data_IF_286386541481
#
_entry.id   IF_286386541481
#
_cell.length_a   1.000
_cell.length_b   1.000
_cell.length_c   1.000
_cell.angle_alpha   90.00
_cell.angle_beta   90.00
_cell.angle_gamma   90.00
#
_symmetry.space_group_name_H-M   'P 1'
#
loop_
_entity.id
_entity.type
_entity.pdbx_description
1 polymer ?
#
# COMPACT_ATOMS: atom_id res chain seq x y z
N UNK A 1 41.47 7.57 15.02
CA UNK A 1 39.82 7.57 14.91
C UNK A 1 39.52 7.27 13.11
N UNK A 2 38.72 5.87 13.29
CA UNK A 2 38.19 5.41 12.00
C UNK A 2 37.09 6.34 11.69
N UNK A 3 36.83 7.29 10.27
CA UNK A 3 36.20 7.79 9.72
C UNK A 3 34.77 6.82 10.34
N UNK A 4 33.75 7.62 11.34
CA UNK A 4 32.60 6.80 11.40
C UNK A 4 31.84 7.00 10.02
N UNK A 5 31.75 6.19 9.46
CA UNK A 5 30.70 5.12 8.06
C UNK A 5 29.21 6.26 8.01
N UNK A 6 29.40 7.47 6.89
CA UNK A 6 27.87 7.88 6.83
C UNK A 6 26.93 6.61 6.29
N UNK A 7 25.57 6.80 7.34
CA UNK A 7 24.59 5.25 6.91
C UNK A 7 24.56 5.33 5.54
N UNK A 8 24.86 6.53 4.67
CA UNK A 8 24.33 6.39 3.04
C UNK A 8 25.61 5.13 2.53
N UNK A 9 26.46 5.29 3.05
CA UNK A 9 27.88 4.73 2.52
C UNK A 9 27.34 3.12 3.08
N UNK A 10 26.47 2.59 3.77
CA UNK A 10 26.39 1.71 3.90
C UNK A 10 24.93 0.61 3.10
N UNK A 11 24.45 1.23 2.17
CA UNK A 11 23.70 0.82 1.16
C UNK A 11 24.38 0.96 -0.05
N UNK A 12 23.45 -0.54 -0.85
CA UNK A 12 23.80 -0.90 -2.37
C UNK A 12 23.21 0.01 -3.18
N UNK A 13 23.53 0.34 -4.29
CA UNK A 13 22.77 1.70 -5.21
C UNK A 13 22.07 0.94 -5.91
N UNK A 14 20.90 1.45 -6.20
CA UNK A 14 19.55 0.88 -6.66
C UNK A 14 20.02 0.57 -8.16
N UNK A 15 20.86 1.02 -8.58
CA UNK A 15 21.20 1.18 -10.27
C UNK A 15 22.03 0.12 -10.75
N UNK A 16 22.28 -0.66 -9.30
CA UNK A 16 23.59 -1.68 -9.66
C UNK A 16 22.65 -3.12 -9.10
N UNK A 17 21.65 -3.00 -8.31
CA UNK A 17 20.71 -3.84 -7.35
C UNK A 17 19.84 -3.52 -6.42
N UNK A 18 18.64 -3.32 -7.18
CA UNK A 18 17.27 -2.87 -6.59
C UNK A 18 17.09 -3.58 -5.80
N UNK A 19 17.11 -4.90 -5.55
CA UNK A 19 16.65 -5.81 -4.53
C UNK A 19 17.62 -5.74 -3.35
N UNK A 20 18.76 -5.59 -3.40
CA UNK A 20 19.50 -5.47 -1.92
C UNK A 20 19.39 -4.26 -1.69
N UNK A 21 19.12 -3.14 -2.42
CA UNK A 21 18.96 -1.38 -2.37
C UNK A 21 17.44 -0.98 -1.21
N UNK A 22 16.44 -1.94 -1.93
CA UNK A 22 15.13 -2.26 -1.39
C UNK A 22 15.66 -2.59 0.46
N UNK A 23 16.53 -4.26 0.49
CA UNK A 23 16.71 -4.38 2.02
C UNK A 23 17.42 -3.83 2.86
N UNK A 24 18.63 -3.13 1.87
CA UNK A 24 19.14 -2.03 2.96
C UNK A 24 18.52 -1.09 3.34
N UNK A 25 17.27 -0.31 2.60
CA UNK A 25 16.98 0.84 2.98
C UNK A 25 15.66 0.36 4.55
N UNK A 26 15.24 -0.86 4.03
CA UNK A 26 14.42 -1.24 4.90
C UNK A 26 15.23 -0.95 6.30
N UNK A 27 16.30 -2.24 6.01
CA UNK A 27 16.76 -2.28 7.72
C UNK A 27 17.55 -0.94 8.16
N UNK A 28 18.08 -0.37 7.14
CA UNK A 28 18.77 0.84 8.20
C UNK A 28 17.47 2.37 8.13
N UNK A 29 16.64 2.29 7.72
CA UNK A 29 15.92 3.36 8.29
C UNK A 29 14.99 2.66 9.16
N UNK A 30 15.38 1.72 9.79
CA UNK A 30 14.99 1.09 11.16
C UNK A 30 13.69 1.07 10.65
N UNK A 31 13.15 0.43 9.81
CA UNK A 31 11.64 0.16 9.50
C UNK A 31 11.07 -1.15 9.89
N UNK A 32 12.04 -1.95 9.62
CA UNK A 32 11.55 -3.92 10.08
C UNK A 32 12.80 -4.72 10.22
N UNK A 33 12.60 -5.51 10.37
CA UNK A 33 14.12 -6.75 10.61
C UNK A 33 13.15 -8.09 10.63
N UNK A 34 13.98 -9.18 10.45
CA UNK A 34 13.63 -10.30 10.64
C UNK A 34 13.23 -11.18 11.80
N UNK A 35 12.40 -11.44 11.78
CA UNK A 35 11.78 -12.20 12.92
C UNK A 35 12.31 -14.06 12.96
N UNK A 36 12.14 -14.66 14.39
CA UNK A 36 12.68 -15.91 14.68
C UNK A 36 11.82 -16.67 13.69
N UNK A 37 10.62 -16.85 13.33
CA UNK A 37 9.82 -17.26 12.29
C UNK A 37 10.00 -16.90 11.19
N UNK A 38 10.86 -17.78 10.35
CA UNK A 38 11.27 -17.48 9.09
C UNK A 38 9.78 -16.89 8.25
N UNK A 39 10.10 -15.66 7.57
CA UNK A 39 9.22 -15.24 6.46
C UNK A 39 8.41 -14.23 7.51
N UNK A 40 8.45 -13.96 8.64
CA UNK A 40 7.59 -13.02 9.44
C UNK A 40 8.79 -12.14 10.02
N UNK A 41 8.38 -10.76 10.11
CA UNK A 41 9.21 -9.84 10.31
C UNK A 41 8.56 -8.86 11.66
N UNK A 42 9.44 -8.43 12.20
CA UNK A 42 9.41 -7.33 13.40
C UNK A 42 9.35 -6.38 12.46
N UNK A 43 8.15 -5.21 12.51
CA UNK A 43 7.79 -4.23 12.78
C UNK A 43 8.22 -3.09 13.78
N UNK A 44 9.51 -2.27 12.92
CA UNK A 44 10.12 -1.47 13.90
C UNK A 44 9.32 -0.08 14.28
N UNK A 45 9.74 -0.02 15.44
CA UNK A 45 8.38 1.81 15.91
C UNK A 45 8.39 2.62 14.16
N UNK A 46 9.55 3.22 13.77
CA UNK A 46 9.30 3.79 13.05
C UNK A 46 9.08 3.01 11.82
N UNK A 47 8.87 2.08 10.96
CA UNK A 47 7.86 1.59 10.06
C UNK A 47 6.13 1.57 10.89
N UNK A 48 6.35 1.16 12.01
CA UNK A 48 4.88 1.48 12.63
C UNK A 48 4.48 2.20 12.92
N UNK A 49 5.16 3.45 12.92
CA UNK A 49 4.30 4.40 13.19
C UNK A 49 4.09 4.89 11.60
N UNK A 50 4.31 4.81 10.61
CA UNK A 50 4.04 4.86 9.02
C UNK A 50 2.59 4.09 8.96
N UNK A 51 2.50 3.52 9.33
CA UNK A 51 1.59 2.07 9.75
C UNK A 51 -0.10 2.96 10.12
N UNK A 52 0.88 3.40 11.70
CA UNK A 52 -0.41 4.11 12.15
C UNK A 52 -0.81 5.51 11.58
N UNK A 53 -0.06 6.11 11.11
CA UNK A 53 -0.83 7.05 10.00
C UNK A 53 -1.44 6.87 9.08
N UNK A 54 -0.92 5.65 8.19
CA UNK A 54 -1.59 5.20 7.11
C UNK A 54 -3.34 4.80 7.41
N UNK A 55 -3.40 4.41 8.97
CA UNK A 55 -4.79 3.37 9.67
C UNK A 55 -5.68 4.95 9.65
N UNK A 56 -4.88 5.87 10.62
CA UNK A 56 -5.66 6.86 11.44
C UNK A 56 -6.10 7.38 9.85
N UNK A 57 -5.48 7.51 8.68
CA UNK A 57 -6.33 8.47 7.34
C UNK A 57 -6.93 7.65 6.63
N UNK A 58 -6.94 6.62 6.32
CA UNK A 58 -7.85 5.60 5.78
C UNK A 58 -8.97 5.25 6.86
N UNK A 59 -8.79 5.19 8.10
CA UNK A 59 -9.97 5.36 9.10
C UNK A 59 -10.92 6.79 9.18
N UNK A 60 -10.38 7.20 8.87
CA UNK A 60 -11.32 8.53 9.03
C UNK A 60 -11.99 8.69 7.82
N UNK A 61 -11.39 8.27 6.38
CA UNK A 61 -12.07 8.12 5.69
C UNK A 61 -13.42 6.95 4.80
N UNK A 62 -12.78 6.30 5.72
CA UNK A 62 -13.79 4.92 5.62
C UNK A 62 -14.84 5.37 6.75
N UNK A 63 -14.60 6.17 7.95
CA UNK A 63 -15.99 6.17 8.77
C UNK A 63 -16.50 7.70 7.94
N UNK A 64 -16.42 8.19 7.36
CA UNK A 64 -17.14 9.43 6.14
C UNK A 64 -18.20 8.91 5.46
N UNK A 65 -17.78 7.69 5.23
CA UNK A 65 -18.65 6.88 4.25
C UNK A 65 -19.61 5.82 4.79
N UNK A 66 -19.34 6.23 6.50
CA UNK A 66 -20.54 4.85 7.07
C UNK A 66 -19.55 3.98 7.87
N UNK A 67 -18.77 3.49 7.73
CA UNK A 67 -17.79 2.45 7.77
C UNK A 67 -17.98 2.40 9.49
N UNK A 68 -18.16 1.37 9.92
CA UNK A 68 -18.07 0.85 11.18
C UNK A 68 -16.41 -0.06 11.78
N UNK A 69 -15.74 -0.08 12.78
CA UNK A 69 -14.45 -0.79 12.92
C UNK A 69 -15.31 -2.16 13.72
N UNK A 70 -15.33 -3.38 13.68
CA UNK A 70 -15.63 -4.61 14.50
C UNK A 70 -14.30 -5.29 14.53
N UNK A 71 -14.41 -6.24 15.32
CA UNK A 71 -13.31 -7.50 15.51
C UNK A 71 -13.77 -8.76 15.17
N UNK A 72 -13.12 -9.36 14.13
CA UNK A 72 -13.84 -10.96 13.89
C UNK A 72 -12.44 -11.78 14.55
N UNK A 73 -13.19 -13.30 15.49
CA UNK A 73 -11.74 -13.63 15.81
C UNK A 73 -10.39 -14.32 14.86
N UNK A 74 -9.51 -14.68 15.35
CA UNK A 74 -8.74 -15.10 14.64
C UNK A 74 -8.54 -16.68 14.01
N UNK A 75 -9.26 -17.14 14.47
CA UNK A 75 -9.24 -18.65 14.13
C UNK A 75 -10.69 -18.80 13.37
N UNK A 76 -10.51 -19.48 12.05
CA UNK A 76 -11.48 -20.23 11.48
C UNK A 76 -11.50 -21.77 11.53
N UNK A 77 -12.87 -22.41 11.52
CA UNK A 77 -12.67 -23.66 11.72
C UNK A 77 -12.93 -24.69 10.18
N UNK A 78 -12.07 -25.36 10.13
CA UNK A 78 -11.95 -26.29 8.71
C UNK A 78 -13.75 -26.32 8.12
N UNK A 79 -15.05 -27.18 8.65
CA UNK A 79 -15.76 -26.53 8.18
C UNK A 79 -16.45 -25.44 7.70
N UNK A 80 -15.91 -24.66 8.20
CA UNK A 80 -16.37 -23.07 8.20
C UNK A 80 -15.85 -22.76 6.70
N UNK A 81 -14.57 -22.78 6.86
CA UNK A 81 -13.57 -22.48 5.54
C UNK A 81 -14.32 -23.20 4.46
N UNK A 82 -14.79 -24.42 4.02
CA UNK A 82 -15.27 -25.63 3.28
C UNK A 82 -16.24 -25.22 2.70
N UNK A 83 -17.29 -24.33 3.17
CA UNK A 83 -18.65 -23.90 3.02
C UNK A 83 -18.79 -23.18 1.52
N UNK A 84 -17.86 -22.56 0.88
CA UNK A 84 -17.39 -22.00 -0.31
C UNK A 84 -16.45 -22.43 -1.03
N UNK A 85 -16.52 -23.09 -2.36
CA UNK A 85 -15.30 -24.21 -2.28
C UNK A 85 -14.35 -23.38 -3.37
N UNK A 86 -14.97 -22.41 -4.30
CA UNK A 86 -14.19 -21.36 -4.75
C UNK A 86 -12.54 -20.62 -3.96
N UNK A 87 -13.28 -20.37 -2.87
CA UNK A 87 -12.65 -19.52 -1.69
C UNK A 87 -11.62 -20.85 -1.62
N UNK A 88 -11.91 -21.60 -0.56
CA UNK A 88 -11.20 -22.93 -0.38
C UNK A 88 -10.26 -23.37 -1.13
N UNK A 89 -9.98 -23.51 -2.59
CA UNK A 89 -9.70 -23.62 -3.42
C UNK A 89 -8.60 -22.71 -3.94
N UNK A 90 -8.47 -21.64 -3.56
CA UNK A 90 -7.92 -20.42 -3.78
C UNK A 90 -6.79 -20.14 -2.51
N UNK A 91 -7.50 -20.80 -1.14
CA UNK A 91 -6.44 -20.41 0.14
C UNK A 91 -5.99 -21.65 1.12
N UNK A 92 -6.53 -22.71 0.58
CA UNK A 92 -6.52 -24.19 1.53
C UNK A 92 -4.45 -23.93 1.08
N UNK A 93 -3.74 -23.86 0.01
CA UNK A 93 -2.54 -24.34 0.33
C UNK A 93 -1.64 -23.16 1.13
N UNK A 94 -2.27 -21.89 1.27
CA UNK A 94 -1.76 -21.22 2.09
C UNK A 94 -1.95 -21.16 3.60
N UNK A 95 -3.11 -21.54 4.01
CA UNK A 95 -3.25 -21.36 5.53
C UNK A 95 -2.12 -22.02 6.72
N UNK A 96 -2.46 -21.62 7.69
CA UNK A 96 -1.33 -22.11 8.81
C UNK A 96 -2.45 -22.74 9.97
N UNK A 97 -2.54 -24.36 9.69
CA UNK A 97 -2.99 -25.14 10.38
C UNK A 97 -2.80 -24.57 12.11
N UNK A 98 -3.79 -24.74 13.00
CA UNK A 98 -3.75 -25.12 14.31
C UNK A 98 -4.79 -26.30 14.39
N UNK A 99 -3.81 -27.59 15.27
CA UNK A 99 -4.22 -28.86 15.54
C UNK A 99 -4.59 -29.24 16.94
N UNK A 100 -3.80 -28.44 17.61
CA UNK A 100 -3.97 -28.28 19.30
C UNK A 100 -4.65 -27.67 19.71
N UNK A 101 -5.24 -27.41 20.86
CA UNK A 101 -5.73 -26.59 22.07
C UNK A 101 -4.71 -26.87 23.40
N UNK A 102 -3.55 -26.26 24.18
CA UNK A 102 -3.04 -26.35 24.98
C UNK A 102 -2.21 -27.85 24.51
N UNK A 103 -2.08 -28.61 25.49
CA UNK A 103 -1.83 -29.97 24.92
C UNK A 103 -2.56 -30.87 24.56
N UNK A 104 -3.90 -30.93 23.92
CA UNK A 104 -5.11 -31.37 23.45
C UNK A 104 -5.00 -31.20 22.30
N UNK A 105 -5.62 -32.63 21.45
CA UNK A 105 -5.96 -32.93 20.20
C UNK A 105 -7.22 -31.92 19.60
N UNK A 106 -7.21 -31.06 18.50
CA UNK A 106 -8.45 -30.60 18.45
C UNK A 106 -8.96 -31.67 17.84
N UNK A 107 -10.41 -31.95 17.71
CA UNK A 107 -11.20 -32.58 17.22
C UNK A 107 -11.68 -31.99 15.90
N UNK A 108 -11.42 -30.96 15.58
CA UNK A 108 -11.36 -30.13 14.52
C UNK A 108 -10.63 -29.60 14.61
N UNK A 109 -9.54 -29.54 12.99
CA UNK A 109 -8.34 -28.37 13.17
C UNK A 109 -9.16 -27.03 12.50
N UNK A 110 -8.52 -26.02 13.02
CA UNK A 110 -8.22 -24.53 12.73
C UNK A 110 -7.69 -24.04 12.05
N UNK A 111 -7.79 -22.87 10.85
CA UNK A 111 -6.76 -22.46 10.48
C UNK A 111 -6.42 -20.96 10.91
N UNK A 112 -5.45 -20.14 11.14
CA UNK A 112 -5.50 -19.17 11.25
C UNK A 112 -6.04 -17.84 10.00
N UNK A 113 -6.54 -16.82 10.69
CA UNK A 113 -7.48 -16.26 8.78
C UNK A 113 -6.43 -16.07 8.11
N UNK A 114 -6.47 -16.11 6.50
CA UNK A 114 -5.83 -15.54 5.66
C UNK A 114 -6.65 -14.66 5.43
N UNK A 115 -8.09 -14.63 5.22
CA UNK A 115 -8.73 -13.44 4.94
C UNK A 115 -9.72 -13.97 5.96
N UNK A 116 -11.15 -12.88 5.77
CA UNK A 116 -12.47 -12.94 6.96
C UNK A 116 -13.03 -13.13 6.59
N UNK A 117 -13.60 -13.31 4.93
CA UNK A 117 -15.04 -13.48 4.43
C UNK A 117 -15.57 -14.60 5.24
N UNK A 118 -15.60 -15.47 5.01
CA UNK A 118 -16.12 -16.73 6.18
C UNK A 118 -16.95 -16.32 7.19
N UNK A 119 -15.95 -16.40 8.24
CA UNK A 119 -16.20 -15.30 9.41
C UNK A 119 -16.99 -14.42 9.28
N UNK A 120 -17.33 -13.01 8.62
CA UNK A 120 -18.56 -12.48 8.19
C UNK A 120 -19.53 -12.73 7.82
N UNK A 121 -19.55 -14.21 6.82
CA UNK A 121 -20.75 -15.00 6.60
C UNK A 121 -21.50 -15.12 7.52
N UNK A 122 -20.89 -16.47 8.25
CA UNK A 122 -21.22 -16.55 9.36
C UNK A 122 -21.52 -16.20 10.63
N UNK A 123 -21.55 -14.84 10.68
CA UNK A 123 -21.80 -13.99 11.64
C UNK A 123 -22.76 -13.36 11.15
N UNK A 124 -22.80 -12.67 10.05
CA UNK A 124 -24.37 -12.20 8.90
C UNK A 124 -25.06 -12.88 8.52
N UNK A 125 -25.12 -14.24 8.80
CA UNK A 125 -26.08 -15.35 8.29
C UNK A 125 -26.80 -15.25 9.77
N UNK A 126 -26.48 -14.95 11.27
CA UNK A 126 -26.66 -14.88 12.23
C UNK A 126 -27.58 -13.68 12.46
N UNK A 127 -27.29 -12.09 12.43
CA UNK A 127 -27.37 -11.08 12.52
C UNK A 127 -28.34 -10.00 11.39
N UNK A 128 -27.80 -10.91 10.07
CA UNK A 128 -28.73 -9.96 9.35
C UNK A 128 -30.82 -10.63 8.87
N UNK A 129 -31.37 -9.98 9.46
CA UNK A 129 -32.89 -11.24 8.80
C UNK A 129 -34.00 -10.18 8.01
N UNK A 130 -33.87 -8.75 8.49
CA UNK A 130 -34.73 -8.08 7.89
C UNK A 130 -33.87 -6.62 6.94
N UNK A 131 -34.76 -6.07 6.07
CA UNK A 131 -34.06 -5.04 4.98
C UNK A 131 -33.59 -3.93 5.89
N UNK A 132 -34.19 -3.99 7.42
CA UNK A 132 -33.69 -2.81 8.43
C UNK A 132 -32.59 -3.06 8.98
N UNK A 133 -32.18 -3.92 8.58
CA UNK A 133 -30.09 -4.62 9.10
C UNK A 133 -29.05 -4.24 8.13
N UNK A 134 -30.07 -3.72 6.98
CA UNK A 134 -28.75 -3.54 5.66
C UNK A 134 -28.83 -1.89 5.37
N UNK A 135 -27.75 -1.64 4.91
CA UNK A 135 -26.63 -2.14 4.63
C UNK A 135 -25.88 -2.57 5.90
N UNK A 136 -25.24 -3.67 6.03
CA UNK A 136 -23.51 -3.94 6.95
C UNK A 136 -22.74 -3.13 6.24
N UNK A 137 -22.04 -2.22 6.96
CA UNK A 137 -21.00 -1.59 6.33
C UNK A 137 -19.55 -1.95 7.39
N UNK A 138 -18.70 -2.82 7.55
CA UNK A 138 -17.91 -3.29 8.36
C UNK A 138 -16.49 -3.15 7.82
N UNK A 139 -15.64 -2.66 8.81
CA UNK A 139 -14.03 -3.12 8.86
C UNK A 139 -13.43 -3.69 9.87
N UNK A 140 -12.34 -4.55 9.90
CA UNK A 140 -11.43 -4.65 10.75
C UNK A 140 -10.63 -4.27 10.37
N UNK A 141 -9.42 -3.80 11.35
CA UNK A 141 -8.20 -3.50 10.93
C UNK A 141 -7.03 -4.74 11.94
N UNK A 142 -6.44 -5.70 11.50
CA UNK A 142 -6.07 -7.08 11.88
C UNK A 142 -4.80 -7.24 11.43
N UNK A 143 -4.25 -8.74 11.95
CA UNK A 143 -3.27 -9.40 11.24
C UNK A 143 -3.87 -10.66 10.49
N UNK A 144 -2.83 -11.15 9.95
CA UNK A 144 -3.74 -12.40 8.71
C UNK A 144 -2.41 -13.11 8.55
N UNK A 145 -2.41 -14.19 8.14
CA UNK A 145 -1.60 -15.07 7.86
C UNK A 145 -1.59 -15.61 6.37
N UNK A 146 -0.71 -15.80 5.34
CA UNK A 146 -0.32 -16.52 4.66
C UNK A 146 0.84 -17.25 4.12
N UNK A 147 0.54 -18.77 4.33
CA UNK A 147 1.84 -19.38 4.23
C UNK A 147 3.17 -18.70 3.08
N UNK A 148 3.21 -18.09 2.76
CA UNK A 148 3.97 -17.75 1.56
C UNK A 148 5.51 -18.61 1.50
N UNK A 149 5.87 -19.07 -0.02
CA UNK A 149 6.73 -19.79 0.01
C UNK A 149 8.29 -19.06 0.00
N UNK A 150 8.01 -17.96 -0.81
CA UNK A 150 9.34 -16.50 -1.09
C UNK A 150 8.33 -15.32 -0.46
N UNK A 151 9.47 -14.57 0.43
CA UNK A 151 8.79 -13.47 1.39
C UNK A 151 10.13 -12.37 1.12
N UNK A 152 9.51 -11.05 0.90
CA UNK A 152 10.21 -10.00 0.96
C UNK A 152 9.68 -8.73 2.23
N UNK A 153 10.44 -8.31 3.36
CA UNK A 153 9.76 -7.60 4.04
C UNK A 153 8.98 -6.44 3.29
N UNK A 154 7.39 -6.18 3.91
CA UNK A 154 6.43 -5.23 3.65
C UNK A 154 5.68 -6.07 2.12
N UNK A 155 6.24 -6.53 1.30
CA UNK A 155 5.75 -6.64 -0.30
C UNK A 155 5.52 -8.15 0.20
N UNK A 156 5.82 -9.26 0.70
CA UNK A 156 4.97 -10.26 0.69
C UNK A 156 6.01 -10.77 2.31
N UNK A 157 5.25 -11.03 2.87
CA UNK A 157 5.24 -11.95 4.61
C UNK A 157 4.74 -12.95 4.65
N UNK A 158 4.35 -13.69 5.60
CA UNK A 158 3.91 -14.61 6.04
C UNK A 158 2.65 -14.25 6.88
N UNK A 159 3.16 -12.70 7.80
CA UNK A 159 2.05 -12.43 8.89
C UNK A 159 1.92 -10.59 8.33
N UNK A 160 1.21 -10.44 8.12
CA UNK A 160 1.09 -8.80 7.58
C UNK A 160 -0.34 -8.33 8.25
N UNK A 161 -0.05 -7.22 8.76
CA UNK A 161 -1.14 -5.89 9.02
C UNK A 161 -2.01 -5.48 7.86
N UNK A 162 -3.04 -5.14 7.92
CA UNK A 162 -3.74 -4.61 7.32
C UNK A 162 -5.28 -4.27 7.50
N UNK A 163 -5.94 -3.55 6.70
CA UNK A 163 -7.22 -4.06 7.19
C UNK A 163 -8.26 -4.73 6.25
N UNK A 164 -9.20 -5.08 6.35
CA UNK A 164 -10.00 -6.03 5.26
C UNK A 164 -12.26 -5.32 5.62
N UNK A 165 -12.55 -4.57 4.53
CA UNK A 165 -13.79 -4.47 4.97
C UNK A 165 -14.82 -5.62 4.24
N UNK A 166 -15.80 -5.44 5.05
CA UNK A 166 -16.55 -6.52 4.60
C UNK A 166 -18.43 -6.42 4.73
N UNK A 167 -18.80 -5.84 3.52
CA UNK A 167 -20.67 -5.19 3.28
C UNK A 167 -21.22 -6.25 2.88
N UNK A 168 -22.72 -6.20 3.23
CA UNK A 168 -23.59 -6.67 2.89
C UNK A 168 -24.42 -5.72 2.51
N UNK A 169 -25.18 -5.92 1.19
CA UNK A 169 -26.46 -4.73 0.50
C UNK A 169 -27.67 -5.70 0.03
N UNK A 170 -28.99 -4.87 0.32
CA UNK A 170 -30.10 -5.49 -0.20
C UNK A 170 -29.88 -5.53 -1.77
N UNK A 171 -29.46 -4.73 -2.71
CA UNK A 171 -29.12 -5.21 -4.22
C UNK A 171 -28.09 -5.33 -4.50
N UNK A 172 -27.62 -5.63 -5.84
CA UNK A 172 -26.79 -5.70 -6.36
C UNK A 172 -25.86 -4.40 -6.76
N UNK A 173 -26.77 -3.47 -7.07
CA UNK A 173 -26.55 -1.93 -7.16
C UNK A 173 -25.77 -1.16 -6.32
N UNK A 174 -26.21 -1.70 -5.51
CA UNK A 174 -26.01 -0.90 -3.73
C UNK A 174 -24.25 -1.53 -3.58
N UNK A 175 -24.12 -2.86 -3.95
CA UNK A 175 -22.98 -3.34 -3.62
C UNK A 175 -22.15 -2.80 -4.73
N UNK A 176 -22.22 -3.01 -5.70
CA UNK A 176 -21.58 -2.25 -6.78
C UNK A 176 -21.07 -1.05 -6.77
N UNK A 177 -21.85 -0.14 -6.55
CA UNK A 177 -21.70 1.39 -5.83
C UNK A 177 -20.72 1.75 -5.21
N UNK A 178 -20.71 0.28 -3.72
CA UNK A 178 -20.19 0.33 -2.69
C UNK A 178 -18.62 0.09 -2.93
N UNK A 179 -18.47 -0.99 -3.80
CA UNK A 179 -17.26 -1.54 -4.18
C UNK A 179 -16.73 -0.58 -4.97
N UNK A 180 -17.19 0.01 -5.98
CA UNK A 180 -16.40 1.43 -6.70
C UNK A 180 -16.18 2.51 -5.84
N UNK A 181 -16.91 2.56 -4.80
CA UNK A 181 -16.47 4.33 -4.19
C UNK A 181 -15.28 3.77 -3.07
N UNK A 182 -15.00 2.83 -2.49
CA UNK A 182 -14.22 2.43 -2.38
C UNK A 182 -12.69 1.90 -2.49
N UNK A 183 -12.75 1.22 -3.86
CA UNK A 183 -11.79 1.68 -4.80
C UNK A 183 -11.33 2.84 -5.18
N UNK A 184 -12.00 3.83 -5.12
CA UNK A 184 -12.11 5.54 -5.45
C UNK A 184 -11.10 6.11 -4.14
N UNK A 185 -11.75 5.55 -3.01
CA UNK A 185 -11.22 5.85 -1.66
C UNK A 185 -9.37 5.87 -1.47
N UNK A 186 -9.53 4.41 -2.05
CA UNK A 186 -7.76 4.05 -2.16
C UNK A 186 -7.44 4.88 -2.83
N UNK A 187 -7.57 4.95 -4.33
CA UNK A 187 -6.90 5.65 -5.66
C UNK A 187 -6.67 6.89 -4.86
N UNK A 188 -7.34 7.83 -4.24
CA UNK A 188 -7.21 9.03 -3.31
C UNK A 188 -6.59 9.52 -2.44
N UNK A 189 -6.56 8.34 -1.21
CA UNK A 189 -5.35 8.15 -0.47
C UNK A 189 -3.92 8.01 -1.15
N UNK A 190 -3.97 7.05 -1.98
CA UNK A 190 -2.64 6.54 -2.46
C UNK A 190 -2.43 8.48 -3.27
N UNK A 191 -2.84 8.97 -3.89
CA UNK A 191 -2.31 10.23 -4.51
C UNK A 191 -2.39 11.44 -3.55
N UNK A 192 -3.73 11.45 -2.99
CA UNK A 192 -3.75 12.41 -2.36
C UNK A 192 -2.31 12.50 -0.74
N UNK A 193 -1.97 11.56 0.10
CA UNK A 193 -1.47 11.10 0.90
C UNK A 193 -0.09 10.63 1.02
N UNK A 194 0.00 9.51 -0.22
CA UNK A 194 1.29 8.71 -0.51
C UNK A 194 1.81 9.27 -1.62
N UNK A 195 1.32 10.29 -2.09
CA UNK A 195 2.53 10.90 -3.18
C UNK A 195 2.31 9.88 -4.30
N UNK A 196 1.27 8.59 -4.57
CA UNK A 196 1.78 7.10 -5.44
C UNK A 196 0.32 7.50 -6.66
N UNK A 197 0.73 7.79 -7.95
CA UNK A 197 -0.62 7.97 -8.87
C UNK A 197 -0.82 6.42 -9.27
N UNK A 198 -2.02 5.89 -9.64
CA UNK A 198 -2.51 4.65 -9.40
C UNK A 198 -3.38 4.53 -10.75
N UNK A 199 -3.29 3.50 -11.53
CA UNK A 199 -4.40 2.65 -12.56
C UNK A 199 -5.34 2.20 -12.40
N UNK A 200 -6.98 3.07 -12.31
CA UNK A 200 -7.85 2.44 -11.59
C UNK A 200 -8.19 1.25 -12.57
N UNK A 201 -8.45 -0.08 -12.25
CA UNK A 201 -9.48 -1.53 -13.30
C UNK A 201 -9.93 -2.29 -12.77
N UNK A 202 -10.48 -3.21 -13.72
CA UNK A 202 -11.08 -4.15 -13.28
C UNK A 202 -10.09 -5.12 -13.51
N UNK A 203 -9.93 -6.51 -13.04
CA UNK A 203 -9.06 -7.35 -13.22
C UNK A 203 -9.82 -8.37 -14.27
N UNK A 204 -9.00 -9.28 -14.86
CA UNK A 204 -9.26 -10.14 -15.97
C UNK A 204 -9.96 -11.21 -15.08
N UNK A 205 -10.49 -12.47 -15.81
CA UNK A 205 -11.20 -13.77 -14.61
C UNK A 205 -10.20 -14.23 -14.04
N UNK A 206 -9.47 -14.63 -14.76
CA UNK A 206 -7.89 -15.12 -14.16
C UNK A 206 -7.37 -14.84 -13.12
N UNK A 207 -7.23 -13.26 -12.87
CA UNK A 207 -6.93 -12.67 -11.97
C UNK A 207 -7.88 -11.75 -10.65
N UNK A 208 -8.85 -12.61 -10.83
CA UNK A 208 -10.06 -11.83 -10.05
C UNK A 208 -9.86 -12.66 -8.54
N UNK A 209 -9.87 -11.82 -7.44
CA UNK A 209 -10.24 -12.90 -6.35
C UNK A 209 -11.22 -14.19 -6.44
N UNK A 210 -10.56 -15.24 -5.41
CA UNK A 210 -11.26 -16.38 -5.80
C UNK A 210 -12.78 -16.25 -5.19
N UNK A 211 -14.20 -16.53 -5.85
CA UNK A 211 -15.03 -16.49 -5.38
C UNK A 211 -16.01 -15.31 -5.20
N UNK A 212 -15.30 -14.05 -6.20
CA UNK A 212 -15.70 -12.84 -6.80
C UNK A 212 -16.37 -13.05 -7.99
N UNK A 213 -17.34 -12.48 -8.33
CA UNK A 213 -18.01 -12.09 -9.83
C UNK A 213 -17.02 -11.36 -10.37
N UNK A 214 -16.29 -9.56 -9.84
CA UNK A 214 -15.39 -8.56 -10.35
C UNK A 214 -14.42 -8.33 -9.13
N UNK A 215 -13.76 -8.08 -9.25
CA UNK A 215 -12.19 -7.66 -8.64
C UNK A 215 -11.80 -6.50 -8.99
N UNK A 216 -11.69 -5.36 -8.68
CA UNK A 216 -10.91 -3.84 -9.19
C UNK A 216 -10.29 -3.45 -8.36
N UNK A 217 -9.00 -2.88 -9.21
CA UNK A 217 -7.81 -3.01 -8.59
C UNK A 217 -6.89 -1.94 -8.69
N UNK A 218 -6.23 -0.87 -7.78
CA UNK A 218 -5.44 -0.03 -7.99
C UNK A 218 -4.18 -0.45 -8.68
N UNK A 219 -3.82 -0.09 -9.52
CA UNK A 219 -1.96 -0.47 -10.14
C UNK A 219 -1.14 0.26 -9.77
N UNK A 220 -0.04 0.19 -9.12
CA UNK A 220 0.96 1.10 -8.98
C UNK A 220 2.79 1.18 -9.67
N UNK A 221 3.54 1.89 -10.61
CA UNK A 221 4.89 1.19 -10.83
C UNK A 221 5.38 1.69 -10.18
N UNK A 222 6.50 0.67 -9.78
CA UNK A 222 7.85 0.76 -8.89
C UNK A 222 8.65 1.52 -9.80
N UNK A 223 9.83 2.33 -9.44
CA UNK A 223 10.79 3.20 -9.62
C UNK A 223 11.89 1.45 -10.78
N UNK A 224 11.55 0.41 -10.68
CA UNK A 224 12.23 -0.68 -11.02
C UNK A 224 11.27 -1.09 -12.56
N UNK A 225 10.53 -0.44 -12.43
CA UNK A 225 9.70 -0.76 -13.72
C UNK A 225 8.53 -2.37 -13.59
N UNK A 226 8.49 -2.52 -12.20
CA UNK A 226 7.49 -3.55 -11.97
C UNK A 226 6.44 -3.14 -11.47
N UNK A 227 5.17 -3.82 -11.68
CA UNK A 227 3.89 -3.31 -11.54
C UNK A 227 3.71 -3.78 -9.74
N UNK A 228 2.88 -3.08 -8.90
CA UNK A 228 2.62 -3.78 -7.48
C UNK A 228 0.97 -3.01 -7.38
N UNK A 229 -0.03 -4.16 -7.31
CA UNK A 229 -1.06 -4.19 -6.66
C UNK A 229 -1.35 -3.55 -5.53
N UNK A 230 -1.46 -2.28 -5.41
CA UNK A 230 -1.78 -1.32 -4.29
C UNK A 230 -3.16 -1.62 -3.51
N UNK A 231 -4.48 -1.67 -3.67
CA UNK A 231 -5.40 -2.30 -3.24
C UNK A 231 -6.16 -2.78 -3.75
N UNK A 232 -7.43 -3.75 -3.29
CA UNK A 232 -8.59 -3.77 -3.85
C UNK A 232 -9.73 -4.01 -3.62
N UNK A 233 -10.82 -3.93 -4.12
CA UNK A 233 -12.11 -4.17 -4.24
C UNK A 233 -12.85 -4.89 -4.57
N UNK A 234 -13.36 -5.77 -4.35
CA UNK A 234 -14.37 -7.10 -4.50
C UNK A 234 -16.01 -7.07 -4.63
N UNK A 235 -16.51 -7.29 -5.77
CA UNK A 235 -18.15 -7.78 -5.59
C UNK A 235 -18.05 -9.35 -5.65
N UNK A 236 -18.80 -9.43 -4.85
CA UNK A 236 -19.16 -10.92 -4.78
C UNK A 236 -20.54 -11.24 -5.43
N UNK A 237 -21.05 -10.25 -5.63
CA UNK A 237 -22.66 -10.92 -5.95
C UNK A 237 -23.52 -11.32 -4.04
N UNK A 238 -24.26 -12.50 -5.25
CA UNK A 238 -24.96 -12.97 -3.63
C UNK A 238 -24.40 -14.76 -3.82
N UNK A 239 -23.18 -14.77 -4.20
CA UNK A 239 -22.47 -16.11 -3.97
C UNK A 239 -22.54 -16.33 -2.71
N UNK A 240 -21.63 -15.80 -2.09
CA UNK A 240 -21.33 -16.28 -0.52
C UNK A 240 -22.47 -16.27 0.19
N UNK A 241 -23.57 -15.07 -0.18
CA UNK A 241 -24.70 -15.49 0.57
C UNK A 241 -25.80 -16.74 0.56
N UNK A 242 -25.56 -17.37 -0.32
CA UNK A 242 -26.46 -18.68 -1.23
C UNK A 242 -25.83 -19.57 -0.47
N UNK A 243 -23.91 -19.62 -0.23
CA UNK A 243 -23.51 -20.67 0.03
C UNK A 243 -23.64 -20.51 2.19
N UNK A 244 -24.01 -19.44 2.30
CA UNK A 244 -23.85 -19.58 3.57
C UNK A 244 -25.38 -19.04 4.62
N UNK A 245 -26.68 -19.04 3.29
CA UNK A 245 -28.05 -18.79 3.69
C UNK A 245 -28.49 -17.58 4.08
N UNK A 246 -26.95 -16.30 3.90
CA UNK A 246 -27.69 -15.06 4.59
C UNK A 246 -28.99 -14.44 3.75
N UNK A 247 -30.03 -14.43 4.17
CA UNK A 247 -31.20 -13.55 3.53
C UNK A 247 -31.57 -12.95 4.93
N UNK A 248 -32.35 -11.94 4.12
CA UNK A 248 -33.26 -10.61 4.60
C UNK A 248 -34.59 -10.69 4.42
N UNK A 249 -35.83 -10.35 4.86
CA UNK A 249 -37.18 -10.16 4.51
C UNK A 249 -37.32 -9.05 4.09
N UNK A 250 -37.48 -8.73 2.95
CA UNK A 250 -37.64 -7.74 2.01
C UNK A 250 -39.08 -6.89 2.49
N UNK A 251 -38.91 -5.49 1.87
CA UNK A 251 -40.27 -4.89 2.50
C UNK A 251 -42.15 -5.08 2.04
N UNK A 252 -41.54 -6.68 1.26
CA UNK A 252 -42.80 -7.20 0.61
C UNK A 252 -42.78 -8.71 1.37
N UNK A 253 -41.93 -8.92 2.44
CA UNK A 253 -42.18 -9.85 3.24
C UNK A 253 -41.46 -11.43 2.14
N UNK A 254 -40.71 -10.88 1.56
CA UNK A 254 -40.30 -11.80 0.57
C UNK A 254 -38.79 -12.27 0.85
N UNK A 255 -38.06 -13.48 1.41
CA UNK A 255 -36.79 -13.56 1.47
C UNK A 255 -35.24 -13.56 0.25
N UNK A 256 -35.19 -12.70 0.55
CA UNK A 256 -34.03 -12.53 -0.55
C UNK A 256 -32.22 -12.39 -0.12
N UNK A 257 -31.49 -12.86 -1.02
CA UNK A 257 -29.83 -12.99 -0.79
C UNK A 257 -29.54 -11.58 -0.57
N UNK A 258 -28.32 -11.12 0.37
CA UNK A 258 -27.78 -10.11 0.30
C UNK A 258 -26.78 -10.40 -0.56
N UNK A 259 -26.29 -9.04 -1.03
CA UNK A 259 -25.35 -8.69 -2.20
C UNK A 259 -24.09 -7.98 -1.11
N UNK A 260 -22.88 -9.00 -1.26
CA UNK A 260 -21.35 -8.59 -0.64
C UNK A 260 -20.75 -8.12 -1.66
N UNK A 261 -19.82 -7.31 -0.72
CA UNK A 261 -18.22 -6.59 -1.07
C UNK A 261 -17.45 -7.09 -0.02
N UNK A 262 -15.69 -6.93 -0.34
CA UNK A 262 -14.96 -7.02 0.08
C UNK A 262 -13.93 -5.94 0.00
N UNK A 263 -13.15 -5.38 0.39
CA UNK A 263 -12.19 -4.10 0.29
C UNK A 263 -11.05 -4.22 1.11
N UNK A 264 -9.68 -4.09 1.06
CA UNK A 264 -8.37 -4.41 1.39
C UNK A 264 -7.23 -4.10 0.92
N UNK A 265 -6.09 -3.24 2.21
CA UNK A 265 -4.78 -2.54 1.75
C UNK A 265 -4.11 -2.76 3.00
N UNK A 266 -2.68 -2.90 3.07
CA UNK A 266 -1.56 -3.70 3.33
C UNK A 266 -0.50 -2.83 3.73
N UNK A 267 -0.19 -3.21 4.62
CA UNK A 267 1.48 -2.71 4.52
C UNK A 267 2.29 -2.72 3.77
N UNK A 268 1.60 -3.41 2.89
CA UNK A 268 2.60 -3.46 1.39
C UNK A 268 2.42 -1.38 0.89
N UNK A 269 2.08 -1.08 1.14
CA UNK A 269 1.78 0.11 0.69
C UNK A 269 2.90 0.60 1.56
N UNK A 270 3.97 0.32 2.44
CA UNK A 270 5.02 0.89 3.26
C UNK A 270 6.09 0.87 2.28
N UNK A 271 6.34 -0.93 1.40
CA UNK A 271 7.16 -1.22 0.52
C UNK A 271 7.06 -0.27 -0.59
N UNK A 272 5.58 0.13 -1.11
CA UNK A 272 5.18 0.95 -2.19
C UNK A 272 6.13 1.91 -2.19
N UNK A 273 6.21 2.73 -0.88
CA UNK A 273 6.50 4.20 -0.59
C UNK A 273 8.24 4.42 -0.69
N UNK A 274 8.67 2.88 -0.22
CA UNK A 274 10.13 2.92 -0.36
C UNK A 274 10.54 3.14 -1.85
N UNK A 275 9.63 1.90 -3.32
CA UNK A 275 10.04 1.70 -4.13
C UNK A 275 9.57 2.85 -5.23
N UNK A 276 9.18 3.42 -4.48
CA UNK A 276 8.62 5.01 -5.66
C UNK A 276 9.52 5.94 -5.22
N UNK A 277 9.60 6.61 -3.78
CA UNK A 277 9.96 7.89 -3.88
C UNK A 277 11.54 7.48 -3.24
N UNK A 278 11.92 6.55 -2.60
CA UNK A 278 13.50 6.12 -1.74
C UNK A 278 14.17 6.54 -3.27
N UNK A 279 15.36 6.70 -2.85
CA UNK A 279 16.86 6.81 -3.66
C UNK A 279 18.25 6.24 -3.13
N UNK A 280 19.36 6.54 -3.26
CA UNK A 280 20.35 6.20 -2.82
C UNK A 280 20.98 6.56 -1.61
N UNK A 281 20.09 7.68 -1.10
CA UNK A 281 20.42 8.19 -0.09
C UNK A 281 19.29 7.69 1.13
N UNK A 282 18.56 6.88 0.58
CA UNK A 282 17.59 5.76 1.42
C UNK A 282 16.01 6.21 1.45
N UNK A 283 15.39 6.46 2.48
CA UNK A 283 13.78 6.53 2.24
C UNK A 283 13.67 8.04 1.92
N UNK A 284 12.81 8.43 1.41
CA UNK A 284 12.13 9.39 1.27
C UNK A 284 10.53 9.76 1.02
N UNK A 285 10.36 10.21 1.95
CA UNK A 285 8.52 10.52 2.64
C UNK A 285 7.72 11.32 2.12
N UNK A 286 6.74 11.11 1.65
CA UNK A 286 5.70 12.37 1.67
C UNK A 286 5.14 12.96 2.74
N UNK A 287 5.59 14.36 3.15
CA UNK A 287 4.97 14.80 4.04
C UNK A 287 3.84 14.26 4.74
N UNK A 288 2.95 14.10 4.39
CA UNK A 288 1.62 13.39 4.71
C UNK A 288 1.34 12.51 5.35
N UNK A 289 2.57 11.76 5.05
CA UNK A 289 2.20 10.59 5.78
C UNK A 289 3.72 10.19 6.93
N UNK A 290 4.56 11.22 6.38
CA UNK A 290 5.78 11.02 7.06
C UNK A 290 5.80 10.78 9.15
N UNK A 291 5.67 10.44 9.43
CA UNK A 291 5.94 10.16 11.11
C UNK A 291 6.77 11.34 11.68
N UNK A 292 7.45 12.08 10.72
CA UNK A 292 8.13 12.91 11.41
C UNK A 292 8.33 13.91 10.49
N UNK A 293 7.26 15.01 10.06
CA UNK A 293 7.56 16.02 8.44
C UNK A 293 8.69 16.85 8.90
N UNK A 294 9.51 16.98 9.80
CA UNK A 294 10.58 18.20 10.50
C UNK A 294 11.51 17.39 11.17
N UNK A 295 13.54 17.49 11.02
CA UNK A 295 14.07 17.38 11.69
C UNK A 295 14.94 18.65 12.40
N UNK A 296 14.78 19.07 13.64
CA UNK A 296 15.59 20.13 13.75
C UNK A 296 16.98 20.14 14.35
N UNK A 297 17.66 20.33 13.73
CA UNK A 297 19.59 19.76 13.80
C UNK A 297 20.12 20.85 14.62
N UNK A 298 20.53 20.92 15.48
CA UNK A 298 21.70 22.05 16.49
C UNK A 298 23.04 21.88 15.80
N UNK A 299 23.19 22.62 15.14
CA UNK A 299 24.95 22.75 14.57
C UNK A 299 25.55 23.57 15.83
N UNK A 300 26.45 22.50 16.54
CA UNK A 300 27.66 23.29 17.44
C UNK A 300 26.60 23.15 18.73
N UNK A 301 25.72 22.30 18.82
CA UNK A 301 24.49 22.19 19.85
C UNK A 301 25.68 22.60 21.26
N UNK A 302 26.62 22.33 21.10
CA UNK A 302 27.74 22.50 22.71
C UNK A 302 27.69 24.31 23.04
N UNK A 303 27.41 25.02 21.56
CA UNK A 303 27.81 26.79 21.81
C UNK A 303 26.36 26.77 23.01
N UNK A 304 26.68 27.86 23.92
CA UNK A 304 25.62 28.04 24.83
C UNK A 304 24.04 29.04 23.68
N UNK A 305 23.27 28.73 23.79
CA UNK A 305 22.15 29.06 23.42
C UNK A 305 21.48 28.11 22.07
N UNK A 306 22.42 27.27 21.85
CA UNK A 306 22.26 26.73 20.47
C UNK A 306 21.14 25.92 20.88
N UNK A 307 21.04 25.01 21.77
CA UNK A 307 20.15 23.76 22.14
C UNK A 307 18.69 24.25 22.53
N UNK A 308 18.90 25.49 23.57
CA UNK A 308 17.98 26.35 23.80
C UNK A 308 16.76 26.72 22.72
N UNK A 309 17.54 27.45 21.49
CA UNK A 309 16.92 27.68 20.57
C UNK A 309 16.26 26.27 19.31
N UNK A 310 16.68 25.54 19.04
CA UNK A 310 16.33 24.69 18.60
C UNK A 310 14.83 23.88 18.91
N UNK A 311 15.02 23.75 20.67
CA UNK A 311 13.67 23.58 21.51
C UNK A 311 12.50 24.50 20.95
N UNK A 312 12.93 25.82 21.08
CA UNK A 312 12.27 26.85 20.76
C UNK A 312 11.98 26.77 19.42
N UNK A 313 12.45 26.67 18.37
CA UNK A 313 11.57 26.59 17.10
C UNK A 313 11.06 24.99 16.89
N UNK A 314 11.43 23.92 17.57
CA UNK A 314 10.33 23.18 17.69
C UNK A 314 9.11 23.30 18.42
N UNK A 315 8.62 24.67 19.22
CA UNK A 315 7.61 24.75 19.98
C UNK A 315 6.77 25.43 19.18
N UNK A 316 7.46 26.80 18.51
CA UNK A 316 7.46 27.63 17.14
C UNK A 316 6.28 26.20 16.17
N UNK A 317 7.27 25.01 15.73
CA UNK A 317 6.39 24.34 14.50
C UNK A 317 5.56 23.35 15.51
N UNK A 318 5.02 23.83 16.58
CA UNK A 318 3.73 22.43 16.85
C UNK A 318 2.77 22.13 16.44
N UNK A 319 2.64 22.95 14.92
CA UNK A 319 1.88 22.42 14.23
C UNK A 319 1.72 21.66 13.30
N UNK A 320 3.27 21.02 13.20
CA UNK A 320 4.09 19.87 12.63
C UNK A 320 3.97 19.05 13.44
N UNK A 321 4.90 17.68 12.79
CA UNK A 321 4.78 16.82 13.44
C UNK A 321 6.58 16.70 12.88
N UNK A 322 7.25 17.21 14.41
CA UNK A 322 8.68 17.77 14.22
C UNK A 322 9.60 17.13 16.01
N UNK A 323 10.58 17.00 15.57
CA UNK A 323 11.54 16.37 16.23
C UNK A 323 12.80 17.39 16.15
N UNK A 324 13.53 17.43 17.50
CA UNK A 324 15.02 18.16 17.96
C UNK A 324 15.87 16.46 17.76
N UNK A 325 16.99 16.40 16.83
CA UNK A 325 18.04 15.69 17.16
C UNK A 325 18.96 16.38 18.17
N UNK A 326 18.74 15.78 19.51
CA UNK A 326 19.40 16.97 20.43
C UNK A 326 20.76 15.57 20.69
N UNK A 327 21.05 14.32 20.14
CA UNK A 327 21.88 13.34 20.20
C UNK A 327 23.35 14.21 20.61
N UNK A 328 24.22 13.55 20.51
CA UNK A 328 25.68 13.61 20.78
C UNK A 328 26.67 13.05 19.56
N UNK A 329 25.87 12.71 18.37
CA UNK A 329 26.53 12.41 16.94
C UNK A 329 26.77 13.55 16.61
N UNK A 330 27.93 13.66 15.64
CA UNK A 330 28.33 14.71 15.18
C UNK A 330 27.06 15.11 13.81
N UNK A 331 27.25 16.59 13.55
CA UNK A 331 25.92 17.10 12.37
C UNK A 331 26.01 16.08 11.31
N UNK A 332 27.26 15.92 10.68
CA UNK A 332 27.08 14.96 9.31
C UNK A 332 26.20 13.73 9.93
N UNK A 333 26.52 13.15 10.44
CA UNK A 333 25.78 12.10 11.01
C UNK A 333 24.49 12.27 10.91
N UNK A 334 24.08 13.34 11.77
CA UNK A 334 22.49 13.37 12.42
C UNK A 334 21.86 13.91 10.70
N UNK A 335 22.73 14.51 9.85
CA UNK A 335 21.91 15.02 8.62
C UNK A 335 21.56 13.73 7.77
N UNK A 336 23.11 12.28 7.60
CA UNK A 336 22.91 11.43 6.55
C UNK A 336 21.49 10.40 7.56
N UNK A 337 21.43 10.60 9.06
CA UNK A 337 20.26 9.81 9.65
C UNK A 337 18.90 10.22 9.49
N UNK A 338 18.64 11.74 9.51
CA UNK A 338 17.74 12.40 8.91
C UNK A 338 17.26 11.54 7.17
N UNK A 339 17.87 12.08 6.29
CA UNK A 339 18.02 11.31 4.86
C UNK A 339 17.79 9.91 4.84
N UNK A 340 18.61 9.14 5.70
CA UNK A 340 18.39 7.17 5.88
C UNK A 340 16.79 7.37 5.78
N UNK A 341 16.31 8.00 6.95
CA UNK A 341 14.83 8.00 7.95
C UNK A 341 13.79 8.50 6.33
N UNK A 342 14.32 9.34 5.70
CA UNK A 342 13.06 10.09 4.68
C UNK A 342 12.30 11.53 5.09
N UNK A 343 12.96 11.86 6.29
CA UNK A 343 12.48 13.16 7.03
C UNK A 343 11.97 14.31 5.45
N UNK A 344 11.20 14.90 5.57
CA UNK A 344 10.54 15.52 4.55
C UNK A 344 12.10 17.09 4.04
N UNK A 345 11.84 17.35 5.35
CA UNK A 345 12.65 18.95 6.04
C UNK A 345 13.34 18.87 6.84
N UNK A 346 14.42 18.96 6.98
CA UNK A 346 15.52 19.08 7.91
C UNK A 346 15.49 21.03 8.17
N UNK A 347 15.88 21.58 9.32
CA UNK A 347 16.22 22.72 9.71
C UNK A 347 17.74 22.70 10.53
N UNK A 348 18.35 22.75 9.88
CA UNK A 348 19.52 22.79 10.22
C UNK A 348 19.44 24.70 11.27
N UNK A 349 20.02 24.22 12.07
CA UNK A 349 20.45 26.12 12.99
C UNK A 349 21.56 25.67 13.77
N UNK A 350 22.59 27.06 14.09
CA UNK A 350 23.92 26.93 14.40
C UNK A 350 23.70 28.42 15.31
N UNK A 351 25.11 29.09 15.83
CA UNK A 351 25.40 30.36 16.47
C UNK A 351 25.14 31.36 15.37
N UNK A 352 25.68 31.43 13.87
CA UNK A 352 25.20 32.24 12.64
C UNK A 352 24.27 32.72 13.15
N UNK A 353 23.63 31.24 12.39
CA UNK A 353 22.24 31.55 12.17
C UNK A 353 21.06 31.74 13.17
N UNK A 354 21.98 31.93 14.44
CA UNK A 354 21.10 32.12 15.53
C UNK A 354 20.93 33.90 15.79
N UNK A 355 22.36 34.66 15.53
CA UNK A 355 22.94 35.45 15.43
C UNK A 355 22.17 36.76 14.06
N UNK A 356 22.21 36.34 13.16
CA UNK A 356 21.24 36.54 11.73
C UNK A 356 19.80 36.19 11.82
N UNK A 357 19.30 36.01 12.90
CA UNK A 357 17.54 35.59 12.69
C UNK A 357 17.21 34.49 11.56
N UNK A 358 18.10 33.64 11.17
CA UNK A 358 17.36 32.70 10.17
C UNK A 358 17.87 31.75 10.44
N UNK A 359 17.53 30.62 9.60
CA UNK A 359 17.16 29.27 10.03
C UNK A 359 17.69 28.57 8.40
N UNK A 360 18.45 27.47 8.78
CA UNK A 360 18.43 26.29 6.69
C UNK A 360 17.23 25.72 6.83
N UNK A 361 16.72 25.56 5.82
CA UNK A 361 15.78 24.75 5.53
C UNK A 361 16.03 23.69 4.46
N UNK A 362 16.63 22.22 4.66
CA UNK A 362 16.50 21.29 3.23
C UNK A 362 15.78 20.34 2.78
N UNK A 363 15.48 20.29 1.98
CA UNK A 363 14.59 19.62 1.80
C UNK A 363 14.87 18.10 1.18
N UNK A 364 14.29 17.19 1.52
CA UNK A 364 15.12 15.81 1.36
C UNK A 364 14.53 15.06 0.15
N UNK A 365 13.77 15.89 -0.63
CA UNK A 365 13.15 15.09 -2.13
C UNK A 365 14.83 15.74 -3.33
N UNK A 366 15.18 16.88 -3.29
CA UNK A 366 15.59 17.44 -3.88
C UNK A 366 17.10 17.80 -3.20
N UNK A 367 17.20 18.11 -1.79
CA UNK A 367 18.90 18.47 -1.32
C UNK A 367 18.88 19.93 -1.71
N UNK A 368 18.08 20.66 -1.91
CA UNK A 368 17.35 21.93 -2.03
C UNK A 368 17.83 22.68 -0.66
N UNK A 369 18.37 23.47 -0.61
CA UNK A 369 18.30 24.39 1.13
C UNK A 369 18.06 25.94 0.48
N UNK A 370 17.75 26.41 1.39
CA UNK A 370 16.20 27.46 1.59
C UNK A 370 17.05 28.27 2.56
N UNK A 371 17.57 29.41 3.23
CA UNK A 371 17.31 30.47 3.88
C UNK A 371 16.39 30.71 4.55
N UNK A 372 15.79 31.05 5.66
CA UNK A 372 14.45 31.96 6.10
C UNK A 372 14.64 32.60 7.09
N UNK A 373 14.18 33.55 7.72
CA UNK A 373 13.30 34.38 8.42
C UNK A 373 13.07 33.36 9.68
N UNK A 374 13.35 33.19 10.81
CA UNK A 374 12.62 32.51 11.90
C UNK A 374 11.79 33.20 12.27
N UNK A 375 11.35 34.49 11.77
CA UNK A 375 9.98 34.80 12.03
C UNK A 375 8.79 34.54 11.31
N UNK A 376 9.16 34.07 10.06
CA UNK A 376 8.53 33.33 8.84
C UNK A 376 8.78 31.60 9.30
N UNK A 377 9.28 30.74 9.76
CA UNK A 377 9.58 29.79 9.61
C UNK A 377 8.50 28.87 9.96
N UNK A 378 7.54 29.13 10.40
CA UNK A 378 6.35 28.12 10.59
C UNK A 378 5.50 28.07 9.37
N UNK A 379 5.31 29.26 9.01
CA UNK A 379 4.68 29.89 7.13
C UNK A 379 5.59 29.26 6.19
N UNK A 380 6.70 29.29 6.35
CA UNK A 380 7.57 28.77 5.17
C UNK A 380 8.08 27.09 5.30
N UNK A 381 7.73 26.56 6.46
CA UNK A 381 7.98 25.10 6.76
C UNK A 381 6.60 24.53 5.84
N UNK A 382 5.49 25.28 6.49
CA UNK A 382 3.97 24.62 5.57
C UNK A 382 3.81 25.03 4.52
N UNK A 383 4.86 26.06 3.94
CA UNK A 383 4.36 26.02 2.22
C UNK A 383 5.68 24.97 1.71
N UNK A 384 6.68 24.84 2.47
CA UNK A 384 7.70 23.79 1.99
C UNK A 384 6.78 22.25 1.94
N UNK A 385 6.30 21.88 3.27
CA UNK A 385 5.77 20.50 2.77
C UNK A 385 4.65 20.38 2.03
N UNK A 386 3.74 21.29 1.58
CA UNK A 386 2.81 21.58 0.81
C UNK A 386 3.49 21.00 -0.54
N UNK A 387 4.76 21.85 -1.22
CA UNK A 387 5.37 21.81 -2.28
C UNK A 387 5.98 20.27 -2.60
N UNK A 388 7.00 19.86 -1.64
CA UNK A 388 7.41 18.73 -1.71
C UNK A 388 6.17 17.57 -1.59
N UNK A 389 4.73 17.84 -0.54
CA UNK A 389 3.92 16.43 -1.11
C UNK A 389 3.39 16.60 -2.72
N UNK A 390 3.54 17.85 -3.88
CA UNK A 390 2.94 18.23 -4.42
C UNK A 390 4.03 17.30 -5.40
N UNK A 391 5.15 18.20 -5.75
CA UNK A 391 6.45 17.37 -6.45
C UNK A 391 6.90 15.98 -6.47
N UNK A 392 6.44 15.48 -5.17
CA UNK A 392 6.81 13.92 -5.36
C UNK A 392 5.60 13.37 -6.09
N UNK A 393 4.18 13.64 -6.05
CA UNK A 393 3.50 13.17 -6.50
C UNK A 393 3.72 13.07 -8.46
N UNK A 394 3.83 14.38 -8.37
CA UNK A 394 4.71 15.13 -10.14
C UNK A 394 5.36 14.24 -11.04
N UNK A 395 6.81 13.96 -9.98
CA UNK A 395 7.67 13.00 -10.52
C UNK A 395 7.50 11.59 -10.57
N UNK A 396 6.60 11.23 -9.99
CA UNK A 396 6.27 9.57 -9.46
C UNK A 396 4.87 9.59 -11.27
N UNK A 397 3.97 10.50 -11.19
CA UNK A 397 3.67 10.68 -12.57
C UNK A 397 4.30 10.50 -13.78
N UNK A 398 5.07 11.44 -13.81
CA UNK A 398 6.34 11.54 -14.79
C UNK A 398 7.12 10.38 -14.91
N UNK A 399 7.67 9.94 -13.95
CA UNK A 399 8.03 8.34 -14.17
C UNK A 399 7.20 7.36 -14.79
N UNK A 400 6.27 7.21 -14.19
CA UNK A 400 4.61 6.17 -14.87
C UNK A 400 4.38 6.50 -16.04
N UNK A 401 4.43 7.45 -16.43
CA UNK A 401 3.79 7.85 -17.82
C UNK A 401 4.73 7.92 -18.77
N UNK A 402 6.22 8.15 -18.09
CA UNK A 402 7.78 7.95 -19.15
C UNK A 402 7.70 5.82 -19.50
N UNK A 403 7.56 5.61 -18.59
CA UNK A 403 7.42 4.53 -18.29
C UNK A 403 6.37 3.24 -18.48
N UNK A 404 5.26 4.06 -19.40
CA UNK A 404 4.01 3.39 -20.25
C UNK A 404 4.35 3.31 -21.80
N UNK A 405 4.12 2.03 -21.72
CA UNK A 405 4.58 2.03 -23.71
C UNK A 405 3.21 1.30 -24.26
N UNK A 406 2.92 1.52 -25.44
CA UNK A 406 2.01 0.79 -26.88
C UNK A 406 2.89 -0.68 -27.58
N UNK A 407 1.84 -1.63 -27.55
CA UNK A 407 1.83 -2.38 -28.18
C UNK A 407 1.14 -3.08 -29.30
N UNK A 408 1.19 -3.17 -30.38
CA UNK A 408 0.21 -3.38 -31.41
C UNK A 408 0.31 -5.07 -32.04
N UNK A 409 1.37 -5.57 -31.92
CA UNK A 409 1.74 -7.08 -32.20
C UNK A 409 2.40 -7.10 -31.35
N UNK A 410 2.42 -9.33 -31.41
CA UNK A 410 3.28 -10.08 -30.26
C UNK A 410 4.61 -9.86 -30.11
N UNK A 411 4.93 -9.62 -31.40
CA UNK A 411 7.29 -9.38 -31.43
C UNK A 411 7.00 -8.05 -30.90
N UNK A 412 6.49 -6.70 -30.48
CA UNK A 412 6.69 -5.87 -30.46
C UNK A 412 6.28 -5.82 -28.76
N UNK A 413 5.18 -6.17 -28.38
CA UNK A 413 5.06 -6.75 -27.02
C UNK A 413 6.16 -7.11 -26.30
N UNK A 414 6.59 -8.41 -26.81
CA UNK A 414 7.55 -9.04 -25.92
C UNK A 414 8.93 -8.93 -25.75
N UNK A 415 9.29 -7.97 -26.90
CA UNK A 415 10.46 -6.72 -27.03
C UNK A 415 9.98 -5.91 -26.04
N UNK A 416 9.57 -4.96 -26.37
CA UNK A 416 9.09 -4.13 -25.61
C UNK A 416 8.98 -4.18 -23.75
N UNK A 417 8.12 -5.42 -23.24
CA UNK A 417 8.23 -5.67 -21.97
C UNK A 417 9.95 -6.54 -21.40
N UNK A 418 10.57 -6.66 -22.31
CA UNK A 418 11.80 -7.49 -22.05
C UNK A 418 12.89 -6.20 -22.11
N UNK A 419 12.81 -5.08 -22.54
CA UNK A 419 13.85 -4.36 -23.06
C UNK A 419 13.69 -3.21 -22.47
N UNK A 420 12.85 -2.53 -22.02
CA UNK A 420 11.71 -1.19 -21.27
C UNK A 420 11.23 -1.91 -19.97
N UNK A 421 11.82 -1.74 -18.98
CA UNK A 421 10.50 -1.98 -17.62
C UNK A 421 9.05 -0.83 -17.87
N UNK A 422 8.71 -1.15 -17.46
CA UNK A 422 7.65 -0.57 -17.05
C UNK A 422 6.03 -1.33 -17.31
N UNK A 423 4.98 -0.30 -17.57
CA UNK A 423 3.65 -0.71 -18.33
C UNK A 423 3.60 -0.55 -19.84
N UNK A 424 3.37 -1.76 -20.46
CA UNK A 424 2.45 -2.10 -21.61
C UNK A 424 1.03 -1.90 -21.94
N UNK A 425 0.76 -1.11 -22.48
CA UNK A 425 -0.99 -0.68 -22.78
C UNK A 425 -0.92 -1.79 -24.12
N UNK A 426 -2.08 -2.79 -24.17
CA UNK A 426 -1.87 -3.80 -25.79
C UNK A 426 -3.63 -4.20 -25.72
N UNK A 427 -4.40 -4.08 -26.68
CA UNK A 427 -5.55 -4.66 -26.91
C UNK A 427 -5.46 -6.28 -26.81
N UNK A 428 -6.68 -6.51 -26.12
CA UNK A 428 -6.70 -8.15 -25.64
C UNK A 428 -8.09 -8.49 -26.22
N UNK A 429 -8.08 -9.82 -26.15
CA UNK A 429 -9.64 -10.00 -27.15
C UNK A 429 -10.43 -11.07 -25.93
N UNK A 430 -10.27 -11.07 -24.81
CA UNK A 430 -10.86 -11.59 -23.96
C UNK A 430 -10.60 -13.07 -23.50
N UNK A 431 -9.94 -13.97 -24.25
CA UNK A 431 -9.35 -15.20 -23.64
C UNK A 431 -8.22 -15.28 -22.90
N UNK A 432 -8.52 -16.58 -22.21
CA UNK A 432 -7.54 -16.54 -20.74
C UNK A 432 -6.15 -17.24 -21.76
N UNK A 433 -6.47 -17.66 -23.10
CA UNK A 433 -4.66 -18.53 -23.75
C UNK A 433 -3.99 -17.14 -24.11
N UNK A 434 -4.83 -16.46 -24.24
CA UNK A 434 -3.98 -14.75 -24.66
C UNK A 434 -2.55 -14.62 -23.46
N UNK A 435 -3.92 -14.77 -22.54
CA UNK A 435 -3.36 -14.10 -21.45
C UNK A 435 -2.18 -14.96 -20.97
N UNK A 436 -2.21 -16.52 -21.20
CA UNK A 436 -1.64 -17.82 -20.93
C UNK A 436 -0.23 -17.46 -21.30
N UNK A 437 -0.34 -17.73 -23.29
CA UNK A 437 0.55 -17.18 -23.95
C UNK A 437 1.60 -15.90 -23.24
N UNK A 438 1.03 -14.70 -23.20
CA UNK A 438 1.58 -13.82 -22.59
C UNK A 438 2.90 -13.88 -21.44
N UNK A 439 2.10 -14.45 -20.24
CA UNK A 439 2.63 -14.47 -19.16
C UNK A 439 3.86 -15.91 -19.34
N UNK A 440 3.61 -16.55 -20.27
CA UNK A 440 4.71 -17.82 -20.72
C UNK A 440 6.28 -17.21 -21.42
N UNK A 441 5.77 -16.18 -22.22
CA UNK A 441 6.72 -15.94 -23.30
C UNK A 441 7.35 -14.27 -22.25
N UNK A 442 6.74 -13.82 -21.74
CA UNK A 442 7.49 -12.80 -20.95
C UNK A 442 7.46 -12.78 -19.38
N UNK A 443 6.66 -13.45 -18.49
CA UNK A 443 6.01 -13.41 -17.14
C UNK A 443 5.30 -12.09 -16.82
N UNK A 444 5.10 -11.34 -17.48
CA UNK A 444 4.14 -10.21 -18.06
C UNK A 444 2.73 -11.02 -17.33
N UNK A 445 1.88 -9.95 -16.77
CA UNK A 445 0.34 -10.59 -16.83
C UNK A 445 -0.45 -9.55 -16.61
N UNK A 446 -1.81 -10.04 -16.96
CA UNK A 446 -2.58 -8.05 -17.02
C UNK A 446 -2.99 -7.87 -15.62
N UNK A 447 -2.51 -6.76 -15.88
CA UNK A 447 -2.68 -5.63 -14.19
C UNK A 447 -3.88 -5.44 -13.92
N UNK A 448 -4.58 -4.62 -15.59
CA UNK A 448 -6.06 -4.28 -15.05
C UNK A 448 -6.47 -4.05 -16.45
N UNK A 449 -8.30 -4.23 -16.91
CA UNK A 449 -8.86 -3.37 -17.71
C UNK A 449 -9.09 -1.97 -17.37
N UNK A 450 -8.71 -0.85 -17.69
CA UNK A 450 -8.69 0.34 -17.23
C UNK A 450 -10.34 0.65 -17.49
N UNK A 451 -10.37 1.89 -16.52
CA UNK A 451 -11.94 2.10 -16.81
C UNK A 451 -12.09 3.51 -18.02
N UNK A 452 -11.49 3.82 -18.35
CA UNK A 452 -10.90 4.64 -19.46
C UNK A 452 -10.09 3.46 -20.52
N UNK A 453 -10.95 3.33 -21.59
CA UNK A 453 -10.44 2.46 -22.45
C UNK A 453 -9.99 3.29 -23.28
N UNK A 454 -9.19 3.03 -24.58
CA UNK A 454 -8.37 3.53 -25.35
C UNK A 454 -8.54 2.67 -26.75
N UNK A 455 -8.96 2.83 -27.78
CA UNK A 455 -8.70 1.98 -28.76
C UNK A 455 -7.31 2.14 -29.89
N UNK A 456 -6.01 1.08 -29.27
CA UNK A 456 -4.94 1.33 -29.61
C UNK A 456 -4.80 0.50 -30.72
N UNK A 457 -5.49 -0.75 -31.10
CA UNK A 457 -5.45 -1.43 -32.75
C UNK A 457 -7.09 -2.42 -32.62
N UNK A 458 -6.84 -2.46 -33.58
CA UNK A 458 -8.50 -3.46 -33.73
C UNK A 458 -8.24 -4.92 -33.41
N UNK A 459 -7.18 -5.40 -33.38
CA UNK A 459 -6.91 -6.99 -33.11
C UNK A 459 -6.05 -6.81 -31.51
N UNK A 460 -6.09 -7.93 -31.60
CA UNK A 460 -5.78 -8.54 -29.97
C UNK A 460 -3.99 -8.82 -30.34
N UNK A 461 -3.14 -8.39 -29.51
CA UNK A 461 -2.02 -8.43 -29.50
C UNK A 461 -1.03 -9.86 -29.62
N UNK A 462 -2.31 -10.48 -28.90
CA UNK A 462 -1.67 -12.07 -28.76
C UNK A 462 -2.00 -12.82 -30.06
N UNK A 463 -2.91 -12.61 -30.70
CA UNK A 463 -3.65 -13.92 -31.48
C UNK A 463 -3.83 -12.98 -32.64
N UNK A 464 -4.48 -11.58 -32.92
CA UNK A 464 -5.03 -11.30 -33.92
C UNK A 464 -6.43 -11.32 -34.26
N UNK A 465 -7.02 -11.70 -33.36
CA UNK A 465 -8.63 -11.80 -33.32
C UNK A 465 -8.91 -9.75 -32.91
N UNK A 466 -9.93 -10.21 -33.64
CA UNK A 466 -10.99 -8.69 -33.10
C UNK A 466 -10.41 -8.50 -31.70
N UNK A 467 -10.38 -7.11 -31.28
CA UNK A 467 -10.46 -6.83 -29.84
C UNK A 467 -10.94 -5.35 -29.25
N UNK A 468 -11.79 -5.32 -28.31
CA UNK A 468 -12.05 -4.11 -28.19
C UNK A 468 -11.83 -3.99 -27.04
N UNK A 469 -10.99 -4.91 -26.01
CA UNK A 469 -10.33 -3.98 -24.68
C UNK A 469 -9.15 -3.81 -24.53
N UNK A 470 -8.31 -2.90 -23.69
CA UNK A 470 -7.27 -2.25 -23.49
C UNK A 470 -7.05 -2.76 -22.80
N UNK A 471 -6.06 -3.33 -21.90
CA UNK A 471 -5.30 -3.87 -21.06
C UNK A 471 -3.90 -3.10 -20.82
N UNK A 472 -3.51 -3.38 -19.23
CA UNK A 472 -2.26 -3.04 -18.68
C UNK A 472 -1.79 -3.98 -18.18
N UNK A 473 -0.45 -4.70 -19.39
CA UNK A 473 0.52 -5.48 -19.05
C UNK A 473 1.47 -4.91 -17.83
N UNK A 474 1.87 -5.94 -17.32
CA UNK A 474 3.54 -5.55 -16.49
C UNK A 474 3.99 -6.50 -15.74
N UNK A 475 5.26 -6.53 -15.22
CA UNK A 475 5.63 -7.74 -14.49
C UNK A 475 5.16 -7.39 -13.18
N UNK A 476 5.29 -8.30 -12.38
CA UNK A 476 5.01 -7.80 -10.90
C UNK A 476 5.58 -7.93 -10.08
N UNK A 477 5.42 -7.25 -8.61
CA UNK A 477 6.08 -8.23 -7.35
C UNK A 477 4.89 -9.19 -6.68
#
# INVERSE_FOLDING_TARGET
MAKEKKLVEAITSMDVDFAQWYTDVVKKAELCDYASVKGCMVIKPAGYAIWENIQKELDRRFKETGVQNVYMPLFIPESLLQKEKDHVEGFAPEVAWVTHGGLDQLQERMCVRPTSETLFCDFYAKDIHSYRDLPKVYNQWCSVVRWEKTTRPFLRSREFLWQEGHTAHATAEEAEERTIQMLNLYADFCEEVLAIPVIKGQKTDKEKFAGAEATYTIESLMHDGKALQSGTSHNFGDGFAKAFGIQYAAKDNTLQYVHQTSWGMTTRMIGALIMVHGDNNGLVLPPRIAPVQVMIVPVQQQKEGVLDKAFELRDVLSGFRVKVDDSDKSPGWKFSESEMRGIPVRVEIGPRDIENNVAVLVRRDTHEKLTVSLDELAEKVGELLDTIQHDMLERARAHRDAHTYVATDFDEFVQTINEKPGFVKAMWCGCQECEDKIKEATAATSRCIPFKQEQLSEKCVCCGKPATKMVYWGRAY
#
